data_IF_551728672446
#
_entry.id   IF_551728672446
#
_cell.length_a   1.000
_cell.length_b   1.000
_cell.length_c   1.000
_cell.angle_alpha   90.00
_cell.angle_beta   90.00
_cell.angle_gamma   90.00
#
_symmetry.space_group_name_H-M   'P 1'
#
loop_
_entity.id
_entity.type
_entity.pdbx_description
1 polymer ?
#
# COMPACT_ATOMS: atom_id res chain seq x y z
N UNK A 1 4.92 14.12 8.84
CA UNK A 1 4.67 13.45 8.52
C UNK A 1 5.04 12.10 8.26
N UNK A 2 5.42 10.74 8.65
CA UNK A 2 6.46 9.95 8.53
C UNK A 2 5.37 9.15 7.67
N UNK A 3 4.48 8.81 7.79
CA UNK A 3 3.21 8.13 6.95
C UNK A 3 3.27 8.05 5.44
N UNK A 4 3.21 6.85 5.33
CA UNK A 4 3.03 6.47 3.51
C UNK A 4 1.87 6.71 3.07
N UNK A 5 1.72 6.71 1.90
CA UNK A 5 0.33 6.46 1.05
C UNK A 5 0.40 5.65 0.34
N UNK A 6 -0.80 4.56 0.16
CA UNK A 6 -0.47 3.40 -0.34
C UNK A 6 -0.95 2.96 -1.61
N UNK A 7 -0.67 2.63 -3.15
CA UNK A 7 -0.77 3.39 -4.30
C UNK A 7 -1.36 1.88 -5.08
N UNK A 8 -2.38 1.55 -6.01
CA UNK A 8 -1.52 0.17 -7.18
C UNK A 8 -1.60 1.15 -8.22
N UNK A 9 -0.70 0.34 -9.21
CA UNK A 9 -0.06 0.80 -10.08
C UNK A 9 -0.97 -0.04 -11.16
N UNK A 10 -1.99 0.35 -12.00
CA UNK A 10 -2.85 0.10 -12.92
C UNK A 10 -2.59 0.71 -14.35
N UNK A 11 -1.92 -0.02 -15.15
CA UNK A 11 -1.93 0.75 -16.99
C UNK A 11 -0.81 1.69 -16.67
N UNK A 12 0.05 1.90 -16.15
CA UNK A 12 1.42 3.03 -15.71
C UNK A 12 0.46 4.10 -14.44
N UNK A 13 -0.46 4.12 -14.24
CA UNK A 13 -1.03 5.00 -13.22
C UNK A 13 -1.37 4.38 -12.43
N UNK A 14 -1.49 5.22 -10.77
CA UNK A 14 -0.93 5.22 -9.44
C UNK A 14 -2.48 5.62 -9.18
N UNK A 15 -2.73 4.80 -8.58
CA UNK A 15 -4.57 5.18 -7.92
C UNK A 15 -4.74 4.30 -6.32
N UNK A 16 -4.56 5.61 -5.74
CA UNK A 16 -4.84 5.69 -4.09
C UNK A 16 -5.57 4.73 -3.63
N UNK A 17 -4.96 4.21 -2.78
CA UNK A 17 -6.01 2.43 -2.14
C UNK A 17 -6.25 2.50 -0.79
N UNK A 18 -4.98 3.25 -0.07
CA UNK A 18 -4.92 4.26 1.13
C UNK A 18 -3.79 5.35 1.82
N UNK A 19 -4.89 5.86 2.41
CA UNK A 19 -3.92 7.15 3.49
C UNK A 19 -3.35 6.92 4.64
N UNK A 20 -2.20 7.66 4.78
CA UNK A 20 -1.72 6.93 6.11
C UNK A 20 -1.57 6.01 6.63
N UNK A 21 -0.74 5.03 5.88
CA UNK A 21 -0.71 3.15 6.45
C UNK A 21 0.27 3.30 7.57
N UNK A 22 0.24 2.92 8.53
CA UNK A 22 0.52 2.54 9.64
C UNK A 22 1.05 1.24 9.64
N UNK A 23 0.69 -0.42 8.72
CA UNK A 23 0.42 -1.36 9.06
C UNK A 23 1.05 -2.02 7.33
N UNK A 24 1.69 -2.73 7.16
CA UNK A 24 1.53 -3.53 6.18
C UNK A 24 2.18 -4.89 5.84
N UNK A 25 1.22 -5.66 6.21
CA UNK A 25 1.63 -7.48 6.52
C UNK A 25 1.15 -8.87 5.60
N UNK A 26 1.75 -9.35 5.18
CA UNK A 26 1.52 -10.34 4.11
C UNK A 26 0.29 -11.01 4.61
N UNK A 27 -0.58 -11.39 3.65
CA UNK A 27 -1.75 -12.05 3.83
C UNK A 27 -1.86 -13.35 3.08
N UNK A 28 -1.77 -14.37 3.25
CA UNK A 28 -1.87 -15.56 2.26
C UNK A 28 -0.37 -15.36 1.33
N UNK A 29 -0.81 -16.00 0.29
CA UNK A 29 0.57 -15.93 -1.22
C UNK A 29 0.51 -14.57 -1.70
N UNK A 30 -0.18 -14.03 -1.86
CA UNK A 30 0.33 -13.18 -3.05
C UNK A 30 -1.20 -11.67 -2.32
N UNK A 31 -1.37 -11.71 -0.89
CA UNK A 31 -2.24 -10.93 -0.64
C UNK A 31 -1.28 -10.05 0.48
N UNK A 32 -1.56 -8.81 0.56
CA UNK A 32 -0.80 -7.64 1.75
C UNK A 32 -2.45 -7.51 2.28
N UNK A 33 -2.34 -7.19 3.52
CA UNK A 33 -2.96 -5.97 4.91
C UNK A 33 -2.31 -4.81 5.05
N UNK A 34 -3.14 -3.75 4.40
CA UNK A 34 -2.98 -2.74 4.95
C UNK A 34 -3.73 -2.07 6.37
N UNK A 35 -2.94 -1.48 6.73
CA UNK A 35 -3.92 -0.64 7.96
C UNK A 35 -3.51 1.05 8.00
N UNK A 36 -4.75 1.78 7.73
CA UNK A 36 -4.17 3.24 8.27
C UNK A 36 -4.05 3.78 9.78
N UNK A 37 -3.51 4.36 10.32
CA UNK A 37 -3.51 4.91 11.66
C UNK A 37 -4.84 5.19 11.92
N UNK A 38 -5.88 5.13 11.43
CA UNK A 38 -7.54 5.38 12.20
C UNK A 38 -8.12 3.87 12.51
N UNK A 39 -7.40 2.90 11.47
CA UNK A 39 -7.90 1.05 12.35
C UNK A 39 -8.43 1.25 10.66
N UNK A 40 -8.52 1.46 9.79
CA UNK A 40 -9.19 1.25 8.50
C UNK A 40 -8.27 0.22 7.70
N UNK A 41 -8.79 -0.86 7.76
CA UNK A 41 -8.17 -2.06 6.71
C UNK A 41 -8.59 -2.12 5.46
N UNK A 42 -7.67 -2.62 4.68
CA UNK A 42 -7.79 -3.60 3.61
C UNK A 42 -6.93 -4.40 2.81
N UNK A 43 -7.22 -5.46 1.77
CA UNK A 43 -6.77 -6.77 1.40
C UNK A 43 -6.69 -6.44 -0.05
N UNK A 44 -5.00 -6.40 -0.17
CA UNK A 44 -4.56 -5.93 -1.75
C UNK A 44 -3.99 -7.03 -2.16
N UNK A 45 -4.19 -7.09 -3.36
CA UNK A 45 -3.52 -9.06 -4.29
C UNK A 45 -2.65 -7.92 -4.83
N UNK A 46 -1.63 -8.55 -4.77
CA UNK A 46 -0.43 -8.79 -6.00
C UNK A 46 0.81 -8.65 -4.93
N UNK A 47 1.63 -7.64 -5.37
CA UNK A 47 3.10 -7.79 -4.70
C UNK A 47 3.35 -6.00 -4.95
N UNK A 48 4.57 -5.99 -3.92
CA UNK A 48 4.73 -4.37 -3.48
C UNK A 48 5.97 -4.28 -5.01
N UNK A 49 5.68 -3.21 -5.35
CA UNK A 49 6.74 -2.92 -6.23
C UNK A 49 7.90 -1.89 -6.00
N UNK A 50 7.54 -1.61 -5.12
CA UNK A 50 8.32 -0.57 -4.48
C UNK A 50 7.90 0.67 -3.38
N UNK A 51 8.73 1.08 -2.31
CA UNK A 51 8.69 1.73 -1.31
C UNK A 51 9.56 2.96 -1.48
N UNK A 52 8.85 3.98 -2.15
CA UNK A 52 9.39 5.51 -1.88
C UNK A 52 9.22 6.08 -0.30
N UNK A 53 10.16 5.65 0.48
CA UNK A 53 9.90 6.54 1.82
C UNK A 53 9.76 7.81 2.24
N UNK A 54 10.81 8.54 1.21
CA UNK A 54 11.13 10.26 0.49
C UNK A 54 9.93 10.24 0.52
N UNK A 55 9.25 10.31 -0.74
CA UNK A 55 7.99 10.32 -1.09
C UNK A 55 6.89 10.14 -0.37
N UNK A 56 6.73 9.55 0.52
CA UNK A 56 5.68 8.96 1.59
C UNK A 56 4.87 8.09 0.54
N UNK A 57 5.13 7.13 -0.42
CA UNK A 57 4.43 5.98 -1.22
C UNK A 57 4.70 4.64 -1.20
N UNK A 58 3.94 3.64 -1.29
CA UNK A 58 4.22 2.50 -1.35
C UNK A 58 3.22 1.95 -2.37
N UNK A 59 4.40 1.54 -3.42
CA UNK A 59 3.59 1.35 -4.68
C UNK A 59 3.07 -0.58 -4.41
N UNK A 60 1.65 -0.56 -5.33
CA UNK A 60 1.25 -2.23 -5.19
C UNK A 60 1.05 -2.42 -7.04
N UNK A 61 1.70 -3.50 -7.31
CA UNK A 61 0.91 -4.29 -8.76
C UNK A 61 0.81 -5.52 -8.94
N UNK A 62 -0.10 -5.89 -9.70
CA UNK A 62 -0.49 -7.22 -9.76
C UNK A 62 1.04 -8.01 -10.34
#
# INVERSE_FOLDING_TARGET
MCEANAYLVKDGQEELIMESVDLIEPEGENGWRIMGIFGDQKIVNGRIKSMNLVNHKILFEQ
#
